data_IF_755925463557
#
_entry.id   IF_755925463557
#
_cell.length_a   1.000
_cell.length_b   1.000
_cell.length_c   1.000
_cell.angle_alpha   90.00
_cell.angle_beta   90.00
_cell.angle_gamma   90.00
#
_symmetry.space_group_name_H-M   'P 1'
#
loop_
_entity.id
_entity.type
_entity.pdbx_description
1 polymer ?
#
# COMPACT_ATOMS: atom_id res chain seq x y z
N UNK A 1 -31.09 5.06 -5.48
CA UNK A 1 -30.35 5.60 -4.94
C UNK A 1 -28.58 5.87 -5.89
N UNK A 2 -28.13 6.83 -6.57
CA UNK A 2 -27.33 6.76 -6.60
C UNK A 2 -25.45 7.30 -6.03
N UNK A 3 -24.48 7.00 -6.71
CA UNK A 3 -23.23 7.73 -5.80
C UNK A 3 -22.49 8.15 -6.47
N UNK A 4 -21.11 9.23 -6.66
CA UNK A 4 -20.29 9.15 -7.72
C UNK A 4 -18.62 8.45 -7.65
N UNK A 5 -18.68 7.98 -8.84
CA UNK A 5 -17.43 6.87 -9.29
C UNK A 5 -16.94 7.77 -10.05
N UNK A 6 -15.30 7.23 -10.23
CA UNK A 6 -14.55 7.55 -11.39
C UNK A 6 -14.37 6.25 -11.89
N UNK A 7 -15.17 6.63 -13.07
CA UNK A 7 -15.12 4.91 -14.20
C UNK A 7 -14.10 5.26 -15.28
N UNK A 8 -13.22 4.18 -15.23
CA UNK A 8 -12.34 3.65 -15.94
C UNK A 8 -12.77 2.67 -17.05
N UNK A 9 -13.04 3.47 -18.64
CA UNK A 9 -14.06 3.07 -19.51
C UNK A 9 -12.96 2.52 -21.00
N UNK A 10 -11.79 2.15 -20.83
CA UNK A 10 -11.01 1.87 -21.69
C UNK A 10 -9.78 1.13 -21.72
N UNK A 11 -9.40 -0.18 -22.46
CA UNK A 11 -7.84 -0.75 -21.72
C UNK A 11 -6.50 -0.07 -22.68
N UNK A 12 -6.48 1.03 -23.41
CA UNK A 12 -5.50 1.26 -24.15
C UNK A 12 -5.27 2.96 -24.23
N UNK A 13 -3.82 3.10 -24.58
CA UNK A 13 -3.42 4.05 -24.47
C UNK A 13 -4.45 5.32 -24.69
N UNK A 14 -4.65 6.31 -23.52
CA UNK A 14 -5.93 7.88 -24.32
C UNK A 14 -6.98 7.12 -23.34
N UNK A 15 -6.98 6.17 -22.41
CA UNK A 15 -8.30 5.86 -21.55
C UNK A 15 -8.54 7.02 -20.63
N UNK A 16 -10.24 7.09 -21.01
CA UNK A 16 -10.86 8.49 -20.42
C UNK A 16 -11.47 7.86 -18.91
N UNK A 17 -10.95 8.28 -17.87
CA UNK A 17 -11.66 7.96 -16.50
C UNK A 17 -12.16 9.35 -16.45
N UNK A 18 -13.49 8.93 -16.29
CA UNK A 18 -14.55 10.29 -16.10
C UNK A 18 -15.52 9.88 -14.65
N UNK A 19 -15.92 11.29 -14.04
CA UNK A 19 -16.37 10.42 -12.65
C UNK A 19 -18.56 10.48 -13.44
N UNK A 20 -18.96 9.44 -12.68
CA UNK A 20 -20.00 9.09 -13.63
C UNK A 20 -20.77 8.67 -12.60
N UNK A 21 -22.13 8.63 -12.19
CA UNK A 21 -23.26 8.28 -11.25
C UNK A 21 -23.26 6.69 -11.86
N UNK A 22 -23.43 6.19 -10.07
CA UNK A 22 -23.71 4.61 -10.19
C UNK A 22 -24.79 4.08 -9.48
N UNK A 23 -25.46 2.99 -9.17
CA UNK A 23 -26.18 2.45 -8.25
C UNK A 23 -25.49 2.17 -6.95
N UNK A 24 -26.07 2.72 -6.17
CA UNK A 24 -25.24 1.93 -4.61
C UNK A 24 -25.33 0.66 -4.45
N UNK A 25 -24.27 0.22 -4.50
CA UNK A 25 -24.46 -1.52 -4.60
C UNK A 25 -24.56 -2.18 -3.09
N UNK A 26 -25.63 -3.09 -2.91
CA UNK A 26 -25.81 -3.50 -1.52
C UNK A 26 -25.04 -4.64 -0.76
N UNK A 27 -24.27 -5.00 0.25
CA UNK A 27 -23.70 -5.63 0.63
C UNK A 27 -24.14 -6.88 0.55
N UNK A 28 -23.43 -8.27 0.28
CA UNK A 28 -23.61 -9.32 0.48
C UNK A 28 -23.36 -9.82 1.67
N UNK A 29 -23.28 -10.94 2.08
CA UNK A 29 -23.88 -12.04 3.46
C UNK A 29 -22.36 -11.36 4.47
N UNK A 30 -21.13 -11.61 3.73
CA UNK A 30 -19.81 -11.54 4.50
C UNK A 30 -19.45 -9.95 4.20
N UNK A 31 -20.05 -9.02 3.66
CA UNK A 31 -19.77 -7.73 3.37
C UNK A 31 -20.53 -6.64 4.11
N UNK A 32 -19.86 -5.45 4.23
CA UNK A 32 -19.58 -4.36 4.26
C UNK A 32 -20.08 -3.00 3.36
N UNK A 33 -20.93 -2.43 3.00
CA UNK A 33 -20.90 -0.99 2.51
C UNK A 33 -20.35 -0.18 3.16
N UNK A 34 -19.31 0.80 2.55
CA UNK A 34 -18.62 1.37 3.33
C UNK A 34 -19.33 3.56 2.81
N UNK A 35 -19.14 4.45 3.19
CA UNK A 35 -19.14 5.78 3.05
C UNK A 35 -18.07 5.98 2.99
N UNK A 36 -17.36 6.22 1.87
CA UNK A 36 -15.48 6.56 1.38
C UNK A 36 -15.32 7.96 1.69
N UNK A 37 -15.07 8.17 3.04
CA UNK A 37 -14.74 9.24 3.43
C UNK A 37 -13.45 9.92 2.45
N UNK A 38 -12.35 8.95 2.59
CA UNK A 38 -11.06 9.24 1.88
C UNK A 38 -10.52 8.09 0.99
N UNK A 39 -9.99 8.46 0.00
CA UNK A 39 -9.35 7.04 -1.14
C UNK A 39 -7.61 7.61 -1.08
N UNK A 40 -6.74 6.63 -1.25
CA UNK A 40 -5.51 7.62 -1.38
C UNK A 40 -4.79 6.17 -2.47
N UNK A 41 -4.11 7.48 -3.49
CA UNK A 41 -3.31 7.09 -4.77
C UNK A 41 -2.18 6.62 -4.20
N UNK A 42 -2.05 5.10 -5.06
CA UNK A 42 -0.64 4.50 -5.24
C UNK A 42 0.04 4.90 -6.52
N UNK A 43 1.31 4.31 -6.64
CA UNK A 43 1.74 4.11 -8.44
C UNK A 43 1.23 2.80 -8.92
N UNK A 44 0.49 1.95 -8.48
CA UNK A 44 0.09 0.73 -9.16
C UNK A 44 -1.64 1.55 -10.08
N UNK A 45 -2.07 2.78 -9.35
CA UNK A 45 -3.33 2.92 -9.89
C UNK A 45 -2.86 3.87 -11.45
N UNK A 46 -1.97 4.70 -11.54
CA UNK A 46 -1.55 5.15 -12.62
C UNK A 46 -1.07 4.17 -13.39
N UNK A 47 -0.35 3.36 -13.48
CA UNK A 47 -0.18 2.08 -14.11
C UNK A 47 -1.14 1.08 -14.43
N UNK A 48 -2.01 0.85 -13.96
CA UNK A 48 -3.52 0.47 -14.16
C UNK A 48 -4.00 1.26 -15.10
N UNK A 49 -4.19 2.81 -14.87
CA UNK A 49 -4.48 3.28 -15.85
C UNK A 49 -3.84 3.54 -17.02
N UNK A 50 -2.85 3.84 -17.08
CA UNK A 50 -2.05 3.97 -18.38
C UNK A 50 -1.47 3.04 -19.04
N UNK A 51 -1.05 1.62 -18.45
CA UNK A 51 -1.38 0.42 -19.44
C UNK A 51 -1.97 -0.90 -19.50
N UNK A 52 -3.22 -0.82 -18.61
CA UNK A 52 -4.18 -1.69 -18.58
C UNK A 52 -3.61 -2.50 -17.25
N UNK A 53 -2.69 -2.46 -16.50
CA UNK A 53 -2.20 -3.45 -15.74
C UNK A 53 -3.87 -3.70 -14.90
N UNK A 54 -3.91 -5.01 -14.46
CA UNK A 54 -4.47 -5.47 -13.83
C UNK A 54 -6.15 -5.67 -13.71
N UNK A 55 -6.73 -4.91 -15.76
CA UNK A 55 -7.81 -5.13 -15.91
C UNK A 55 -8.25 -5.62 -16.99
N UNK A 56 -9.48 -6.94 -16.54
CA UNK A 56 -10.34 -7.95 -17.33
C UNK A 56 -10.79 -7.43 -17.67
N UNK A 57 -12.06 -6.08 -17.22
CA UNK A 57 -13.01 -5.87 -17.85
C UNK A 57 -13.08 -4.76 -17.61
N UNK A 58 -13.72 -3.88 -18.86
CA UNK A 58 -14.29 -2.27 -19.09
C UNK A 58 -15.70 -2.10 -19.06
N UNK A 59 -16.91 -0.93 -18.37
CA UNK A 59 -16.26 -0.19 -17.48
C UNK A 59 -15.78 -0.82 -16.11
N UNK A 60 -15.03 -0.50 -15.52
CA UNK A 60 -14.85 -0.79 -14.13
C UNK A 60 -14.29 0.71 -13.32
N UNK A 61 -14.33 0.03 -11.89
CA UNK A 61 -13.72 1.45 -11.34
C UNK A 61 -11.93 0.91 -10.62
N UNK A 62 -11.25 1.83 -10.58
CA UNK A 62 -9.82 1.68 -9.99
C UNK A 62 -9.79 2.36 -8.51
N UNK A 63 -8.47 2.03 -7.79
CA UNK A 63 -8.64 2.42 -6.70
C UNK A 63 -8.45 1.10 -5.58
N UNK A 64 -7.27 1.22 -4.59
CA UNK A 64 -7.53 0.44 -3.88
C UNK A 64 -7.28 0.45 -2.10
N UNK A 65 -7.01 2.00 -2.16
CA UNK A 65 -6.50 2.07 -0.80
C UNK A 65 -8.25 3.02 0.20
N UNK A 66 -9.03 2.81 1.22
CA UNK A 66 -10.00 3.78 1.86
C UNK A 66 -10.07 3.74 2.74
N UNK A 67 -10.50 4.91 3.66
CA UNK A 67 -11.22 4.70 5.01
C UNK A 67 -12.79 5.50 4.78
N UNK A 68 -13.16 5.12 5.24
CA UNK A 68 -14.72 6.06 5.93
C UNK A 68 -15.79 5.11 6.81
N UNK A 69 -16.72 5.02 6.60
CA UNK A 69 -17.77 4.91 7.83
C UNK A 69 -19.19 3.52 7.26
N UNK A 70 -19.20 2.42 7.99
CA UNK A 70 -20.26 1.75 7.61
C UNK A 70 -21.52 1.96 7.34
N UNK A 71 -22.09 2.24 6.31
CA UNK A 71 -23.52 2.40 5.90
C UNK A 71 -24.57 0.97 6.13
N UNK A 72 -24.28 -0.07 5.96
CA UNK A 72 -24.78 -1.20 5.96
C UNK A 72 -23.83 -2.56 6.26
N UNK A 73 -24.42 -3.51 6.51
CA UNK A 73 -23.75 -4.80 6.86
C UNK A 73 -24.33 -6.00 6.64
N UNK A 74 -23.86 -6.64 6.24
CA UNK A 74 -24.23 -7.85 5.32
C UNK A 74 -24.78 -8.97 6.60
N UNK A 75 -25.84 -9.63 6.15
CA UNK A 75 -26.28 -10.93 7.42
C UNK A 75 -25.09 -11.71 8.44
N UNK A 76 -24.13 -12.12 7.84
CA UNK A 76 -23.27 -12.73 8.76
C UNK A 76 -22.21 -11.96 9.48
N UNK A 77 -22.29 -10.47 8.77
CA UNK A 77 -21.08 -9.70 9.52
C UNK A 77 -21.53 -9.60 11.28
N UNK A 78 -20.57 -9.98 11.89
CA UNK A 78 -20.65 -9.30 13.14
C UNK A 78 -19.80 -8.30 13.96
N UNK A 79 -18.80 -8.56 13.22
CA UNK A 79 -17.39 -7.72 13.51
C UNK A 79 -17.76 -6.10 13.21
N UNK A 80 -18.70 -5.46 12.74
CA UNK A 80 -19.29 -4.14 12.38
C UNK A 80 -20.44 -3.79 12.81
N UNK A 81 -20.58 -2.69 13.08
CA UNK A 81 -22.02 -2.29 12.83
C UNK A 81 -22.35 -0.92 12.22
N UNK A 82 -23.17 -0.64 11.62
CA UNK A 82 -23.53 1.03 10.56
C UNK A 82 -23.05 2.02 12.17
N UNK A 83 -22.23 2.87 11.56
CA UNK A 83 -21.51 3.75 11.96
C UNK A 83 -19.92 3.50 12.49
N UNK A 84 -19.60 2.25 12.42
CA UNK A 84 -18.21 2.41 12.47
C UNK A 84 -17.40 2.57 11.66
N UNK A 85 -15.95 2.86 12.17
CA UNK A 85 -14.99 3.99 11.13
C UNK A 85 -13.97 2.94 10.89
N UNK A 86 -13.85 2.91 9.60
CA UNK A 86 -13.00 1.47 8.97
C UNK A 86 -11.94 2.07 7.63
N UNK A 87 -10.85 1.58 7.86
CA UNK A 87 -9.73 1.51 6.56
C UNK A 87 -9.81 0.31 6.30
N UNK A 88 -9.80 -0.27 5.16
CA UNK A 88 -9.37 -1.47 3.96
C UNK A 88 -8.78 -1.26 3.03
N UNK A 89 -8.40 -2.42 2.46
CA UNK A 89 -7.87 -2.59 0.62
C UNK A 89 -9.60 -2.90 0.34
N UNK A 90 -9.10 -2.34 -1.01
CA UNK A 90 -10.15 -2.51 -1.87
C UNK A 90 -9.73 -3.67 -2.85
N UNK A 91 -10.49 -4.36 -3.85
CA UNK A 91 -10.25 -5.57 -5.05
C UNK A 91 -10.06 -5.03 -6.68
N UNK A 92 -8.97 -5.80 -7.29
CA UNK A 92 -8.96 -5.23 -8.38
C UNK A 92 -9.71 -6.14 -9.28
N UNK A 93 -10.08 -5.41 -10.45
CA UNK A 93 -10.83 -6.06 -11.66
C UNK A 93 -9.76 -6.70 -12.19
N UNK A 94 -8.99 -7.99 -11.23
CA UNK A 94 -8.04 -8.47 -12.60
C UNK A 94 -8.25 -9.93 -12.91
N UNK A 95 -9.63 -10.85 -12.03
CA UNK A 95 -10.20 -11.67 -12.15
C UNK A 95 -10.85 -11.90 -12.98
N UNK A 96 -11.85 -11.41 -13.44
CA UNK A 96 -13.29 -11.45 -14.04
C UNK A 96 -14.55 -10.98 -12.67
N UNK A 97 -13.75 -10.24 -11.75
CA UNK A 97 -14.55 -10.47 -10.83
C UNK A 97 -16.14 -9.76 -11.32
N UNK A 98 -17.08 -10.52 -10.33
CA UNK A 98 -18.17 -10.38 -10.80
C UNK A 98 -18.90 -9.07 -9.89
N UNK A 99 -18.13 -7.75 -9.15
CA UNK A 99 -18.53 -7.01 -8.47
C UNK A 99 -18.47 -5.36 -9.39
N UNK A 100 -17.85 -5.72 -10.74
CA UNK A 100 -17.91 -4.91 -11.85
C UNK A 100 -17.26 -3.27 -10.57
N UNK A 101 -16.29 -3.49 -10.04
CA UNK A 101 -15.69 -2.04 -9.64
C UNK A 101 -16.19 -1.61 -8.29
N UNK A 102 -17.19 -2.80 -7.72
CA UNK A 102 -18.10 -2.13 -6.52
C UNK A 102 -16.75 -2.33 -5.47
N UNK A 103 -16.20 -3.45 -5.27
CA UNK A 103 -14.85 -3.01 -4.52
C UNK A 103 -13.70 -2.04 -4.50
N UNK A 104 -14.02 -1.56 -5.13
CA UNK A 104 -12.89 -0.65 -5.98
C UNK A 104 -12.81 0.63 -4.69
N UNK A 105 -11.77 1.71 -4.89
CA UNK A 105 -11.80 2.88 -4.09
C UNK A 105 -12.12 3.70 -4.60
N UNK A 106 -12.86 4.28 -5.62
CA UNK A 106 -12.41 5.52 -6.28
C UNK A 106 -13.60 6.07 -6.71
N UNK A 107 -14.34 6.01 -5.36
CA UNK A 107 -15.70 5.78 -5.64
C UNK A 107 -16.31 6.67 -4.16
N UNK A 108 -17.42 7.18 -3.98
CA UNK A 108 -18.17 7.65 -2.71
C UNK A 108 -18.80 6.15 -1.34
N UNK A 109 -19.41 5.49 -2.43
CA UNK A 109 -19.66 3.89 -1.68
C UNK A 109 -19.06 3.04 -2.41
N UNK A 110 -18.14 1.99 -1.36
CA UNK A 110 -17.55 0.87 -1.87
C UNK A 110 -18.58 -0.29 -1.26
N UNK A 111 -18.34 -1.35 -1.65
CA UNK A 111 -18.25 -2.60 -0.65
C UNK A 111 -16.97 -3.43 -0.57
N UNK A 112 -16.89 -3.91 0.99
CA UNK A 112 -15.84 -4.79 1.27
C UNK A 112 -15.84 -5.99 1.80
N UNK A 113 -15.06 -6.87 2.00
CA UNK A 113 -15.24 -8.27 2.59
C UNK A 113 -14.78 -7.74 4.46
N UNK A 114 -15.23 -8.08 5.14
CA UNK A 114 -15.54 -7.64 6.64
C UNK A 114 -14.16 -8.17 7.27
N UNK A 115 -14.17 -9.59 6.96
CA UNK A 115 -12.54 -10.26 7.23
C UNK A 115 -11.35 -9.33 6.91
N UNK A 116 -11.27 -9.24 5.56
CA UNK A 116 -10.46 -7.74 5.41
C UNK A 116 -10.11 -6.30 5.81
N UNK A 117 -11.03 -5.96 6.70
CA UNK A 117 -11.29 -4.83 7.02
C UNK A 117 -10.99 -4.48 8.32
N UNK A 118 -10.28 -3.47 8.57
CA UNK A 118 -10.04 -2.96 10.24
C UNK A 118 -10.61 -1.80 10.23
N UNK A 119 -11.22 -1.66 12.14
CA UNK A 119 -11.83 -0.36 12.60
C UNK A 119 -10.56 0.31 13.28
N UNK A 120 -11.14 2.16 12.68
CA UNK A 120 -9.99 2.68 13.04
C UNK A 120 -10.08 3.22 14.49
N UNK A 121 -9.22 3.65 15.04
CA UNK A 121 -9.18 4.55 16.49
C UNK A 121 -9.80 5.76 16.42
N UNK A 122 -10.43 6.04 17.10
CA UNK A 122 -11.12 7.27 17.03
C UNK A 122 -10.36 8.45 16.68
N UNK A 123 -9.33 8.46 17.58
CA UNK A 123 -8.00 9.51 17.27
C UNK A 123 -6.93 9.42 15.90
N UNK A 124 -7.72 8.63 14.71
CA UNK A 124 -7.32 8.56 13.36
C UNK A 124 -7.62 9.22 12.72
N UNK A 125 -7.63 10.55 11.90
CA UNK A 125 -8.56 11.02 11.16
C UNK A 125 -8.31 10.16 9.92
N UNK A 126 -9.77 10.52 8.81
CA UNK A 126 -9.63 9.26 7.40
C UNK A 126 -8.63 9.62 6.68
N UNK A 127 -8.45 10.72 6.37
CA UNK A 127 -7.21 11.25 5.26
C UNK A 127 -5.93 10.18 5.37
N UNK A 128 -5.26 10.30 7.15
CA UNK A 128 -4.70 9.53 7.31
C UNK A 128 -4.68 8.18 7.19
N UNK A 129 -5.84 7.70 7.59
CA UNK A 129 -5.86 6.23 7.44
C UNK A 129 -6.15 5.68 6.09
N UNK A 130 -6.68 6.90 5.40
CA UNK A 130 -6.31 6.09 3.80
C UNK A 130 -5.50 5.60 3.28
N UNK A 131 -3.85 6.45 3.81
CA UNK A 131 -2.45 6.26 3.16
C UNK A 131 -1.99 4.76 3.71
N UNK A 132 -2.62 3.77 4.74
CA UNK A 132 -2.19 2.76 5.33
C UNK A 132 -2.64 1.32 4.13
N UNK A 133 -3.88 0.94 3.82
CA UNK A 133 -4.14 -0.22 3.62
C UNK A 133 -2.87 -1.19 2.21
N UNK A 134 -2.46 -0.78 0.90
CA UNK A 134 -2.06 -1.40 0.23
C UNK A 134 -0.66 -1.07 0.41
N UNK A 135 0.05 -0.18 1.06
CA UNK A 135 1.25 -0.10 1.13
C UNK A 135 1.78 -1.05 2.91
N UNK A 136 0.66 -1.18 3.46
CA UNK A 136 1.14 -1.46 4.61
C UNK A 136 1.07 -3.46 4.61
N UNK A 137 -0.19 -3.85 3.77
CA UNK A 137 -0.34 -5.00 3.21
C UNK A 137 0.66 -5.38 2.27
N UNK A 138 1.18 -4.88 1.74
CA UNK A 138 2.81 -5.02 0.81
C UNK A 138 4.08 -5.49 1.75
N UNK A 139 3.46 -4.34 2.76
CA UNK A 139 5.15 -4.57 3.45
C UNK A 139 4.95 -5.89 4.03
N UNK A 140 3.67 -6.63 4.94
CA UNK A 140 3.31 -7.78 5.87
C UNK A 140 3.78 -8.66 4.48
N UNK A 141 3.14 -8.71 3.76
CA UNK A 141 3.07 -9.57 2.74
C UNK A 141 4.77 -9.96 2.27
N UNK A 142 5.58 -9.12 2.18
CA UNK A 142 6.96 -9.03 2.09
C UNK A 142 7.58 -9.66 3.65
N UNK A 143 6.98 -9.37 4.70
CA UNK A 143 7.62 -9.98 5.76
C UNK A 143 7.20 -11.66 6.29
N UNK A 144 6.09 -11.40 5.84
CA UNK A 144 5.27 -13.03 6.97
C UNK A 144 4.94 -13.80 5.62
N UNK A 145 4.63 -13.47 4.72
CA UNK A 145 4.36 -14.06 3.48
C UNK A 145 5.24 -14.81 2.42
N UNK A 146 4.97 -14.01 1.42
CA UNK A 146 5.74 -14.32 -0.41
C UNK A 146 7.14 -13.96 -0.05
N UNK A 147 7.36 -13.05 0.93
CA UNK A 147 8.87 -12.76 0.88
C UNK A 147 9.43 -13.44 1.75
N UNK A 148 10.22 -13.39 3.19
CA UNK A 148 11.01 -14.08 3.99
C UNK A 148 10.07 -14.91 4.96
N UNK A 149 8.62 -15.38 5.02
CA UNK A 149 7.87 -16.16 5.85
C UNK A 149 8.33 -15.95 7.24
N UNK A 150 8.35 -14.48 7.96
CA UNK A 150 8.89 -14.68 9.37
C UNK A 150 7.44 -14.95 10.21
N UNK A 151 7.37 -15.74 11.25
CA UNK A 151 6.86 -15.75 12.23
C UNK A 151 5.85 -14.42 12.48
N UNK A 152 4.83 -14.18 11.91
CA UNK A 152 4.39 -12.72 12.00
C UNK A 152 3.76 -11.72 13.63
N UNK A 153 3.95 -11.44 13.92
CA UNK A 153 3.05 -10.55 15.16
C UNK A 153 2.05 -11.24 15.95
N UNK A 154 0.77 -10.85 14.90
CA UNK A 154 -0.27 -11.55 15.53
C UNK A 154 -0.37 -12.52 15.94
N UNK A 155 0.90 -13.92 15.16
CA UNK A 155 0.82 -14.95 15.43
C UNK A 155 1.78 -15.55 16.77
N UNK A 156 2.68 -14.55 17.44
CA UNK A 156 3.47 -14.44 18.91
C UNK A 156 4.61 -14.20 18.06
N UNK A 157 4.97 -13.52 17.00
CA UNK A 157 6.18 -13.20 16.44
C UNK A 157 6.93 -11.62 16.80
N UNK A 158 6.16 -11.04 17.64
CA UNK A 158 6.32 -9.90 18.39
C UNK A 158 8.06 -9.70 18.68
N UNK A 159 8.78 -8.95 18.66
CA UNK A 159 10.15 -8.90 19.40
C UNK A 159 11.42 -10.68 18.81
N UNK A 160 10.32 -11.40 18.61
CA UNK A 160 11.19 -12.51 17.43
C UNK A 160 12.19 -13.03 17.00
N UNK A 161 13.07 -11.42 16.77
CA UNK A 161 13.88 -11.14 15.61
C UNK A 161 14.70 -10.22 16.14
N UNK A 162 14.97 -9.82 17.57
CA UNK A 162 15.89 -8.98 18.62
C UNK A 162 17.11 -9.73 17.93
N UNK A 163 18.12 -8.46 18.06
CA UNK A 163 19.60 -9.00 17.41
C UNK A 163 19.74 -9.05 15.96
N UNK A 164 18.87 -9.39 14.93
CA UNK A 164 19.01 -9.49 13.78
C UNK A 164 19.26 -7.94 13.63
N UNK A 165 19.48 -7.71 11.85
CA UNK A 165 19.51 -6.55 11.02
C UNK A 165 18.95 -6.44 9.98
N UNK A 166 17.90 -5.40 9.85
CA UNK A 166 16.77 -5.47 8.66
C UNK A 166 17.10 -4.14 7.55
N UNK A 167 17.98 -4.05 6.03
CA UNK A 167 17.88 -3.32 5.83
C UNK A 167 16.78 -3.06 4.49
N UNK A 168 16.22 -1.47 4.64
CA UNK A 168 15.17 -1.43 3.73
C UNK A 168 15.60 -0.11 2.85
N UNK A 169 16.29 -0.29 1.41
CA UNK A 169 16.49 0.92 0.60
C UNK A 169 15.28 1.80 0.02
N UNK A 170 15.01 2.62 0.28
CA UNK A 170 13.91 3.71 -0.45
C UNK A 170 12.42 4.05 1.03
N UNK A 171 13.39 4.02 2.22
CA UNK A 171 12.42 4.33 3.94
C UNK A 171 11.53 5.21 3.56
N UNK A 172 11.67 6.36 3.02
CA UNK A 172 10.04 7.25 2.94
C UNK A 172 9.53 7.16 1.91
N UNK A 173 9.35 5.66 0.94
CA UNK A 173 8.20 5.29 0.50
C UNK A 173 7.31 4.76 1.24
N UNK A 174 5.78 5.32 0.84
CA UNK A 174 5.04 4.64 2.23
C UNK A 174 5.66 2.97 2.25
N UNK A 175 5.45 2.10 1.19
CA UNK A 175 5.93 0.67 1.66
C UNK A 175 7.05 0.56 2.77
N UNK A 176 8.29 1.73 2.12
CA UNK A 176 9.58 1.21 3.36
C UNK A 176 8.90 2.05 4.32
N UNK A 177 8.31 2.83 4.48
CA UNK A 177 7.78 3.21 5.61
C UNK A 177 6.96 2.15 6.59
N UNK A 178 6.02 1.37 6.43
CA UNK A 178 5.34 0.57 6.99
C UNK A 178 6.39 -0.46 7.38
N UNK A 179 7.62 -1.16 6.19
CA UNK A 179 8.57 -2.13 6.52
C UNK A 179 9.11 -1.82 7.85
N UNK A 180 9.58 -0.54 8.01
CA UNK A 180 10.33 -0.27 8.77
C UNK A 180 9.55 -0.53 10.23
N UNK A 181 8.23 -0.25 10.31
CA UNK A 181 7.40 -0.33 11.58
C UNK A 181 6.92 -1.83 11.81
N UNK A 182 7.05 -2.66 11.14
CA UNK A 182 6.69 -3.91 11.06
C UNK A 182 7.99 -4.30 11.22
N UNK A 183 9.24 -4.43 11.15
CA UNK A 183 10.29 -5.26 11.04
C UNK A 183 10.88 -4.88 12.44
N UNK A 184 10.52 -3.59 13.03
CA UNK A 184 10.68 -3.14 14.10
C UNK A 184 9.85 -3.66 15.14
N UNK A 185 8.70 -4.24 15.20
CA UNK A 185 7.45 -4.69 15.89
C UNK A 185 7.84 -6.02 16.51
N UNK A 186 8.60 -6.59 14.71
CA UNK A 186 9.14 -8.14 14.99
C UNK A 186 10.42 -7.85 15.68
N UNK A 187 11.09 -7.46 16.00
CA UNK A 187 12.15 -6.94 16.88
C UNK A 187 13.72 -6.32 16.31
N UNK A 188 13.63 -6.38 14.83
CA UNK A 188 14.53 -6.26 14.01
C UNK A 188 15.31 -4.84 14.18
N UNK A 189 17.13 -4.68 14.08
CA UNK A 189 17.39 -3.34 14.03
C UNK A 189 17.42 -2.92 12.77
N UNK A 190 16.44 -1.70 12.25
CA UNK A 190 16.46 -1.04 11.03
C UNK A 190 17.17 -0.37 10.31
N UNK A 191 17.71 -0.52 9.57
CA UNK A 191 19.10 0.35 8.36
C UNK A 191 18.11 0.44 7.25
N UNK A 192 17.87 2.09 6.95
CA UNK A 192 17.58 2.50 5.47
C UNK A 192 18.05 3.29 4.95
N UNK A 193 18.04 3.38 3.56
CA UNK A 193 18.38 4.54 3.14
C UNK A 193 16.94 5.43 2.17
N UNK A 194 17.18 6.49 2.22
CA UNK A 194 16.41 7.71 1.97
C UNK A 194 17.19 9.07 1.56
N UNK A 195 15.96 10.09 1.39
CA UNK A 195 16.97 11.57 1.31
C UNK A 195 16.40 11.60 2.50
N UNK A 196 17.91 12.47 2.99
CA UNK A 196 18.10 12.88 4.53
C UNK A 196 17.45 13.87 5.01
N UNK A 197 16.05 14.73 4.08
CA UNK A 197 15.50 15.47 4.74
C UNK A 197 14.19 14.31 5.35
N UNK A 198 14.37 13.42 4.89
CA UNK A 198 13.17 12.61 5.39
C UNK A 198 14.17 11.42 7.03
N UNK A 199 15.05 11.73 7.54
CA UNK A 199 15.91 11.18 8.50
C UNK A 199 14.93 11.33 10.09
N UNK A 200 14.25 12.38 10.34
CA UNK A 200 13.79 12.61 11.17
C UNK A 200 12.46 11.81 11.66
N UNK A 201 11.78 11.89 10.40
CA UNK A 201 10.50 10.75 10.11
C UNK A 201 10.61 9.63 10.28
N UNK A 202 11.94 8.89 9.62
CA UNK A 202 12.42 7.59 9.56
C UNK A 202 12.74 6.99 11.06
N UNK A 203 13.21 7.64 11.59
CA UNK A 203 14.01 7.33 12.92
C UNK A 203 12.81 7.48 14.16
N UNK A 204 11.65 8.41 14.34
CA UNK A 204 10.12 8.47 14.98
C UNK A 204 9.43 7.35 14.66
N UNK A 205 10.12 6.54 13.60
CA UNK A 205 9.04 5.75 13.20
C UNK A 205 9.70 4.18 13.23
N UNK A 206 10.96 4.22 14.04
CA UNK A 206 11.71 3.18 14.88
C UNK A 206 12.98 2.90 13.60
N UNK A 207 13.51 3.62 12.90
CA UNK A 207 14.87 3.26 11.83
C UNK A 207 15.73 4.05 12.86
N UNK A 208 17.23 2.93 12.71
CA UNK A 208 18.20 3.24 13.90
C UNK A 208 19.22 4.02 13.02
N UNK A 209 19.23 3.48 11.89
CA UNK A 209 20.08 4.51 10.98
C UNK A 209 19.26 4.92 9.58
N UNK A 210 19.17 6.40 9.14
CA UNK A 210 19.28 6.42 7.80
C UNK A 210 20.44 7.42 7.02
N UNK A 211 20.76 6.53 6.19
CA UNK A 211 21.61 6.94 5.21
C UNK A 211 21.08 7.44 4.10
N UNK A 212 21.66 8.50 3.43
CA UNK A 212 21.47 9.52 2.02
C UNK A 212 21.48 8.45 0.86
N UNK A 213 20.61 7.96 -0.11
CA UNK A 213 20.38 8.04 -0.90
C UNK A 213 21.15 8.41 -2.23
N UNK A 214 22.06 9.54 -2.18
CA UNK A 214 22.21 10.19 -3.11
C UNK A 214 23.98 10.43 -2.21
N UNK A 215 24.04 9.53 -1.68
CA UNK A 215 25.68 9.39 -1.19
C UNK A 215 26.20 8.43 -2.19
N UNK A 216 27.81 8.51 -2.82
CA UNK A 216 28.39 8.18 -3.16
C UNK A 216 29.03 6.95 -2.55
N UNK A 217 28.64 6.51 -1.39
CA UNK A 217 29.50 5.73 -0.59
C UNK A 217 28.03 4.99 0.18
N UNK A 218 26.83 5.16 -0.65
CA UNK A 218 25.65 4.70 0.22
C UNK A 218 25.97 3.07 0.21
N UNK A 219 26.82 2.29 0.00
CA UNK A 219 26.78 0.41 0.07
C UNK A 219 27.50 0.11 0.96
N UNK A 220 28.77 1.05 0.95
CA UNK A 220 29.55 0.84 2.08
C UNK A 220 29.04 1.70 3.35
N UNK A 221 28.45 2.21 3.49
CA UNK A 221 27.59 2.92 4.70
C UNK A 221 26.76 1.92 5.10
N UNK A 222 25.93 1.63 4.38
CA UNK A 222 25.30 0.73 4.84
C UNK A 222 25.73 -0.73 5.17
N UNK A 223 26.64 -1.00 4.87
CA UNK A 223 27.75 -2.28 4.98
C UNK A 223 28.44 -2.03 6.54
N UNK A 224 28.91 -0.57 6.75
CA UNK A 224 29.19 -0.01 8.02
C UNK A 224 28.51 0.00 8.81
N UNK A 225 27.15 0.21 8.89
CA UNK A 225 26.20 0.69 9.57
C UNK A 225 25.52 -0.78 10.42
N UNK A 226 25.52 -1.64 8.92
CA UNK A 226 24.94 -2.76 9.47
C UNK A 226 26.07 -3.92 9.96
N UNK A 227 27.72 -3.61 9.88
CA UNK A 227 28.74 -4.30 10.38
C UNK A 227 29.01 -5.58 10.27
N UNK A 228 29.03 -5.42 8.48
CA UNK A 228 28.86 -6.79 7.48
C UNK A 228 27.71 -6.59 6.53
N UNK A 229 27.80 -7.70 5.73
CA UNK A 229 26.80 -8.08 5.09
C UNK A 229 25.38 -8.54 5.61
N UNK A 230 24.19 -7.37 5.27
CA UNK A 230 22.59 -8.26 5.56
C UNK A 230 22.43 -9.64 5.10
N UNK A 231 21.75 -10.13 6.00
CA UNK A 231 20.78 -11.41 5.36
C UNK A 231 19.47 -10.74 4.75
N UNK A 232 19.21 -9.60 5.07
CA UNK A 232 17.96 -9.38 4.60
C UNK A 232 17.75 -7.97 3.79
N UNK A 233 17.10 -7.79 2.68
CA UNK A 233 17.26 -6.54 2.32
C UNK A 233 15.78 -6.22 1.70
N UNK A 234 14.78 -4.90 2.21
CA UNK A 234 13.75 -5.06 1.39
C UNK A 234 13.65 -3.84 0.00
N UNK A 235 13.78 -3.91 -1.13
CA UNK A 235 13.91 -2.46 -1.92
C UNK A 235 12.58 -2.28 -2.12
N UNK A 236 12.15 -0.67 -1.41
CA UNK A 236 11.38 -0.37 -1.48
C UNK A 236 10.62 0.18 -2.95
N UNK A 237 11.85 0.53 -3.49
CA UNK A 237 11.62 1.24 -4.82
C UNK A 237 11.82 0.43 -6.00
N UNK A 238 12.49 -0.83 -6.19
CA UNK A 238 12.62 -1.43 -6.89
C UNK A 238 12.95 -1.26 -8.64
N UNK A 239 13.53 -0.21 -8.83
CA UNK A 239 14.19 0.35 -10.30
C UNK A 239 15.80 -0.41 -10.17
N UNK A 240 16.40 -0.16 -11.65
CA UNK A 240 17.77 -0.89 -11.94
C UNK A 240 18.91 -0.56 -10.66
N UNK A 241 18.85 0.81 -10.42
CA UNK A 241 20.07 1.14 -9.40
C UNK A 241 19.68 0.28 -7.99
N UNK A 242 18.30 0.91 -7.67
CA UNK A 242 18.28 0.35 -6.38
C UNK A 242 18.24 -1.59 -5.93
N UNK A 243 17.62 -2.40 -7.17
CA UNK A 243 18.41 -3.62 -7.59
C UNK A 243 19.77 -3.93 -7.22
N UNK A 244 20.53 -3.16 -8.09
CA UNK A 244 22.01 -3.31 -8.30
C UNK A 244 22.63 -2.98 -6.47
N UNK A 245 22.11 -1.71 -6.23
CA UNK A 245 22.55 -1.23 -4.49
C UNK A 245 22.20 -2.52 -3.68
N UNK A 246 21.04 -3.38 -3.96
CA UNK A 246 20.68 -4.28 -2.94
C UNK A 246 21.28 -5.60 -3.02
N UNK A 247 21.77 -5.66 -4.26
CA UNK A 247 22.85 -6.98 -4.84
C UNK A 247 24.53 -6.65 -4.33
N UNK A 248 24.46 -5.28 -4.19
CA UNK A 248 25.70 -5.29 -3.36
C UNK A 248 25.75 -5.31 -2.29
N UNK A 249 24.91 -4.97 -1.50
CA UNK A 249 25.05 -5.61 -0.23
C UNK A 249 25.02 -6.52 0.61
N UNK A 250 23.72 -7.24 -0.30
CA UNK A 250 23.52 -8.43 0.72
C UNK A 250 24.50 -9.38 0.34
N UNK A 251 24.42 -9.98 1.82
CA UNK A 251 25.28 -11.32 1.88
C UNK A 251 25.16 -12.38 0.81
N UNK A 252 25.96 -13.21 0.13
CA UNK A 252 25.43 -14.70 -0.07
C UNK A 252 25.16 -15.37 0.28
N UNK A 253 23.77 -16.30 -0.03
CA UNK A 253 22.24 -17.04 0.36
C UNK A 253 21.63 -15.97 1.25
N UNK A 254 21.63 -14.61 1.21
CA UNK A 254 20.70 -13.79 2.19
C UNK A 254 19.03 -13.93 0.95
N UNK A 255 18.54 -12.83 1.35
CA UNK A 255 17.55 -12.79 0.21
C UNK A 255 17.04 -10.78 0.71
N UNK A 256 16.81 -11.03 -0.89
CA UNK A 256 16.66 -9.49 -1.65
C UNK A 256 14.91 -9.63 -2.19
N UNK A 257 13.72 -9.08 -1.38
CA UNK A 257 12.55 -8.45 -1.86
C UNK A 257 12.04 -7.37 -1.99
N UNK A 258 11.45 -7.33 -3.56
CA UNK A 258 11.50 -6.57 -4.80
C UNK A 258 9.77 -6.22 -4.95
N UNK A 259 9.19 -4.88 -4.72
CA UNK A 259 8.01 -4.53 -5.04
C UNK A 259 7.41 -4.67 -6.58
N UNK A 260 8.84 -4.24 -7.36
CA UNK A 260 8.84 -4.14 -8.81
C UNK A 260 9.43 -5.45 -9.51
N UNK A 261 9.50 -5.59 -11.01
CA UNK A 261 9.80 -7.01 -11.40
C UNK A 261 11.26 -6.84 -11.54
N UNK A 262 11.81 -8.05 -11.35
CA UNK A 262 13.18 -8.21 -11.61
C UNK A 262 14.02 -7.70 -12.37
N UNK A 263 15.16 -6.91 -12.46
CA UNK A 263 16.24 -6.87 -13.48
C UNK A 263 16.82 -8.01 -13.95
N UNK A 264 17.60 -8.00 -15.38
CA UNK A 264 17.82 -9.01 -15.75
C UNK A 264 19.39 -9.07 -15.11
N UNK A 265 20.05 -7.85 -14.50
CA UNK A 265 21.15 -7.68 -13.97
C UNK A 265 21.21 -8.30 -12.35
N UNK A 266 20.13 -7.59 -12.04
CA UNK A 266 19.92 -8.04 -10.48
C UNK A 266 19.73 -9.84 -10.56
N UNK A 267 19.05 -10.17 -11.54
CA UNK A 267 18.99 -11.55 -11.29
C UNK A 267 20.29 -12.55 -11.92
N UNK A 268 21.21 -11.93 -12.56
CA UNK A 268 22.97 -12.74 -12.75
C UNK A 268 23.34 -12.69 -11.45
N UNK A 269 23.47 -12.04 -10.95
CA UNK A 269 24.62 -11.77 -9.37
C UNK A 269 23.28 -12.07 -8.60
N UNK A 270 22.22 -12.48 -8.58
CA UNK A 270 21.88 -13.46 -7.51
C UNK A 270 21.71 -14.95 -7.82
N UNK A 271 22.26 -15.53 -9.41
CA UNK A 271 22.72 -16.58 -9.62
C UNK A 271 23.83 -16.77 -8.70
N UNK A 272 24.83 -15.43 -9.23
CA UNK A 272 26.49 -16.03 -8.72
C UNK A 272 26.30 -15.95 -7.08
N UNK A 273 25.49 -14.74 -6.10
CA UNK A 273 25.73 -15.08 -5.19
C UNK A 273 24.52 -15.74 -4.15
N UNK A 274 24.05 -16.40 -4.59
CA UNK A 274 23.12 -17.42 -4.31
C UNK A 274 21.89 -17.15 -3.57
N UNK A 275 21.78 -15.67 -3.77
CA UNK A 275 20.73 -14.88 -3.01
C UNK A 275 19.22 -15.01 -3.45
N UNK A 276 18.54 -15.25 -2.48
CA UNK A 276 16.42 -15.24 -2.75
C UNK A 276 16.36 -14.18 -3.37
N UNK A 277 15.86 -13.92 -4.56
CA UNK A 277 15.15 -13.06 -4.35
C UNK A 277 13.82 -13.37 -4.63
N UNK A 278 12.90 -12.09 -4.16
CA UNK A 278 11.33 -12.49 -4.05
C UNK A 278 10.56 -11.33 -4.18
N UNK A 279 9.80 -11.42 -5.50
CA UNK A 279 9.03 -10.46 -5.90
C UNK A 279 7.35 -10.28 -4.34
N UNK A 280 7.02 -9.18 -4.19
CA UNK A 280 6.38 -9.03 -3.34
C UNK A 280 4.72 -8.30 -3.54
N UNK A 281 3.67 -8.03 -3.29
CA UNK A 281 2.70 -7.15 -3.57
C UNK A 281 1.74 -7.43 -2.58
N UNK A 282 0.67 -6.57 -1.80
CA UNK A 282 -0.03 -6.18 -1.11
C UNK A 282 -1.45 -6.93 -2.24
N UNK A 283 -2.11 -7.74 -1.50
CA UNK A 283 -2.99 -8.32 -2.63
C UNK A 283 -4.28 -9.02 -1.74
N UNK A 284 -4.95 -8.48 -0.55
CA UNK A 284 -5.96 -9.44 0.49
C UNK A 284 -6.83 -10.12 -0.29
N UNK A 285 -7.37 -9.78 -1.16
CA UNK A 285 -8.16 -10.47 -2.16
C UNK A 285 -8.05 -11.56 -2.90
N UNK A 286 -6.26 -11.64 -3.01
CA UNK A 286 -5.66 -12.73 -3.48
C UNK A 286 -5.27 -13.91 -3.16
N UNK A 287 -5.06 -13.21 -1.26
CA UNK A 287 -4.40 -14.37 -0.78
C UNK A 287 -5.33 -13.92 0.70
N UNK A 288 -6.75 -14.14 0.82
CA UNK A 288 -7.15 -14.12 1.95
C UNK A 288 -7.11 -14.90 3.36
N UNK A 289 -6.22 -16.07 3.12
CA UNK A 289 -5.78 -17.17 4.15
C UNK A 289 -4.78 -16.47 5.25
N UNK A 290 -3.29 -15.46 4.60
CA UNK A 290 -2.26 -14.79 5.37
C UNK A 290 -3.21 -13.17 5.46
N UNK A 291 -4.49 -12.38 4.97
CA UNK A 291 -4.43 -11.25 5.23
C UNK A 291 -5.78 -10.94 6.42
N UNK A 292 -6.38 -12.40 6.38
CA UNK A 292 -7.41 -12.63 7.39
C UNK A 292 -6.99 -12.48 8.86
N UNK A 293 -6.01 -13.10 9.17
CA UNK A 293 -4.70 -12.41 10.64
C UNK A 293 -4.76 -11.01 10.80
N UNK A 294 -4.01 -10.61 9.52
CA UNK A 294 -3.03 -9.16 9.55
C UNK A 294 -4.16 -8.59 10.14
N UNK A 295 -5.18 -8.53 8.92
CA UNK A 295 -6.17 -7.48 9.03
C UNK A 295 -7.25 -7.53 10.41
N UNK A 296 -7.40 -8.65 10.88
CA UNK A 296 -7.48 -8.69 12.13
C UNK A 296 -6.91 -8.27 13.61
N UNK A 297 -5.50 -7.70 12.84
CA UNK A 297 -4.40 -7.17 14.24
C UNK A 297 -4.58 -5.68 13.92
N UNK A 298 -4.57 -5.16 13.19
CA UNK A 298 -4.36 -4.23 12.27
C UNK A 298 -5.10 -2.87 12.79
N UNK A 299 -6.57 -3.02 13.85
CA UNK A 299 -6.78 -1.92 14.49
C UNK A 299 -6.23 -1.68 15.73
N UNK A 300 -5.55 -2.60 16.50
CA UNK A 300 -4.93 -2.86 17.49
C UNK A 300 -3.74 -2.83 17.53
N UNK A 301 -2.83 -2.51 16.35
CA UNK A 301 -1.75 -1.83 16.32
C UNK A 301 -1.92 -0.34 15.79
N UNK A 302 -3.01 -0.06 15.32
CA UNK A 302 -3.37 1.86 15.59
C UNK A 302 -3.70 2.07 16.68
N UNK A 303 -4.70 1.31 17.31
CA UNK A 303 -4.63 1.36 19.11
C UNK A 303 -3.51 1.83 19.73
N UNK A 304 -2.61 0.86 19.58
CA UNK A 304 -1.08 0.91 20.13
C UNK A 304 -0.22 1.83 19.50
N UNK A 305 -0.63 2.40 18.56
CA UNK A 305 0.53 3.62 18.26
C UNK A 305 2.06 3.03 17.40
N UNK A 306 2.14 1.78 17.45
CA UNK A 306 2.61 0.67 16.81
C UNK A 306 3.19 0.93 15.35
N UNK A 307 2.13 1.04 14.96
CA UNK A 307 2.15 1.71 13.13
C UNK A 307 1.21 2.75 13.52
N UNK A 308 2.26 3.75 12.42
CA UNK A 308 1.45 5.26 12.15
C UNK A 308 1.38 5.23 10.86
N UNK A 309 0.16 6.25 10.50
CA UNK A 309 -0.15 6.49 8.90
C UNK A 309 1.09 7.58 8.70
N UNK A 310 1.26 6.98 7.07
CA UNK A 310 1.80 7.86 6.41
C UNK A 310 1.25 9.99 6.09
N UNK A 311 2.24 10.71 6.25
CA UNK A 311 1.66 12.00 5.98
C UNK A 311 0.24 11.81 4.51
N UNK A 312 -0.61 12.38 4.92
CA UNK A 312 -1.94 12.64 3.79
C UNK A 312 -1.25 13.87 2.71
N UNK A 313 -1.61 14.20 1.29
CA UNK A 313 -1.34 14.79 0.52
C UNK A 313 -2.74 15.27 0.03
N UNK A 314 -3.47 15.65 0.82
CA UNK A 314 -4.92 15.97 0.32
C UNK A 314 -4.86 16.90 -0.90
N UNK A 315 -5.85 15.93 -2.29
CA UNK A 315 -6.04 17.25 -3.00
C UNK A 315 -7.09 17.81 -3.21
N UNK A 316 -7.61 19.10 -3.83
CA UNK A 316 -8.81 19.97 -3.81
C UNK A 316 -9.75 19.17 -4.70
N UNK A 317 -11.10 19.19 -4.81
CA UNK A 317 -11.63 18.76 -6.24
C UNK A 317 -12.23 17.19 -5.87
N UNK A 318 -11.99 16.31 -4.95
CA UNK A 318 -12.49 15.31 -4.96
C UNK A 318 -12.05 13.53 -5.48
N UNK A 319 -13.15 13.46 -6.52
CA UNK A 319 -12.48 12.46 -7.46
C UNK A 319 -12.19 12.93 -8.79
N UNK A 320 -12.21 14.43 -8.95
CA UNK A 320 -12.05 15.22 -10.07
C UNK A 320 -10.30 15.65 -10.32
N UNK A 321 -9.71 15.34 -8.98
CA UNK A 321 -8.35 15.37 -8.84
C UNK A 321 -7.12 14.11 -9.01
N UNK A 322 -8.19 13.26 -9.97
CA UNK A 322 -7.34 12.01 -10.46
C UNK A 322 -6.09 12.62 -11.38
N UNK A 323 -6.39 13.37 -11.71
CA UNK A 323 -5.29 13.56 -12.87
C UNK A 323 -4.23 14.32 -12.61
N UNK A 324 -4.05 14.94 -11.47
CA UNK A 324 -2.97 15.27 -10.75
C UNK A 324 -2.79 14.35 -10.03
N UNK A 325 -3.16 13.27 -9.06
CA UNK A 325 -2.70 12.70 -8.83
C UNK A 325 -1.94 11.19 -9.26
N UNK A 326 -2.51 11.03 -10.58
CA UNK A 326 -1.45 10.10 -11.18
C UNK A 326 -0.22 11.10 -11.61
N UNK A 327 -0.36 12.36 -12.14
CA UNK A 327 0.81 12.69 -12.97
C UNK A 327 1.70 13.27 -11.58
N UNK A 328 1.62 13.41 -10.24
CA UNK A 328 2.23 13.44 -8.99
C UNK A 328 3.25 12.29 -8.75
N UNK A 329 2.67 11.18 -9.18
CA UNK A 329 3.06 9.86 -9.36
C UNK A 329 3.96 9.58 -10.62
N UNK A 330 3.73 9.42 -11.70
CA UNK A 330 4.46 9.43 -12.86
C UNK A 330 5.43 10.47 -13.08
N UNK A 331 5.59 11.93 -12.47
CA UNK A 331 6.73 12.50 -12.46
C UNK A 331 7.41 12.56 -11.09
N UNK A 332 7.40 11.62 -10.09
CA UNK A 332 7.95 11.53 -9.17
C UNK A 332 8.04 12.37 -8.23
N UNK A 333 7.26 13.32 -8.15
CA UNK A 333 7.06 14.64 -7.44
C UNK A 333 6.68 14.29 -5.70
N UNK A 334 6.26 13.04 -5.71
CA UNK A 334 5.70 13.01 -4.21
C UNK A 334 6.95 12.46 -2.91
N UNK A 335 7.12 13.19 -1.98
CA UNK A 335 8.66 12.76 -1.06
C UNK A 335 7.85 12.65 0.38
N UNK A 336 7.86 11.62 0.67
CA UNK A 336 7.22 11.26 2.15
C UNK A 336 6.17 11.86 2.40
N UNK A 337 5.12 11.65 1.64
CA UNK A 337 3.73 11.64 1.50
C UNK A 337 2.89 11.17 0.67
N UNK A 338 1.67 10.72 1.02
CA UNK A 338 0.53 9.73 0.00
C UNK A 338 -0.77 10.61 -0.14
N UNK A 339 -0.96 10.58 -1.71
CA UNK A 339 -1.64 11.82 -2.68
C UNK A 339 -3.00 10.82 -1.82
N UNK A 340 -4.44 11.86 -1.56
CA UNK A 340 -5.47 11.37 -0.59
C UNK A 340 -6.50 12.30 -2.01
N UNK A 341 -7.64 11.66 -1.99
CA UNK A 341 -9.10 12.49 -2.44
C UNK A 341 -10.33 11.84 -1.22
N UNK A 342 -10.64 12.97 -1.68
CA UNK A 342 -12.05 12.96 -0.48
C UNK A 342 -13.07 12.83 -1.85
N UNK A 343 -13.55 11.84 -2.02
CA UNK A 343 -14.74 11.46 -2.86
C UNK A 343 -16.26 12.06 -2.65
N UNK A 344 -16.62 13.06 -1.19
CA UNK A 344 -17.34 13.37 -1.15
C UNK A 344 -17.75 15.00 -1.45
N UNK A 345 -16.50 15.23 -1.58
CA UNK A 345 -16.32 17.02 -2.38
C UNK A 345 -16.00 16.88 -4.25
N UNK A 346 -16.45 16.00 -4.39
CA UNK A 346 -16.19 15.89 -5.85
C UNK A 346 -17.91 16.95 -6.32
N UNK A 347 -17.10 18.11 -6.91
CA UNK A 347 -18.64 18.53 -6.96
C UNK A 347 -19.50 18.03 -8.40
N UNK A 348 -20.79 17.75 -8.48
CA UNK A 348 -21.26 17.31 -9.70
C UNK A 348 -20.99 18.11 -10.73
N UNK A 349 -21.12 17.43 -11.86
CA UNK A 349 -20.90 18.13 -13.48
C UNK A 349 -22.14 18.46 -13.90
N UNK A 350 -22.59 19.22 -14.43
CA UNK A 350 -23.28 20.14 -14.87
C UNK A 350 -23.99 19.25 -15.94
N UNK A 351 -24.95 18.58 -15.91
CA UNK A 351 -25.51 17.88 -17.60
C UNK A 351 -25.38 18.81 -18.69
N UNK A 352 -25.83 20.44 -18.50
CA UNK A 352 -24.77 21.34 -20.13
C UNK A 352 -23.40 21.06 -20.11
N UNK A 353 -22.68 20.58 -19.05
CA UNK A 353 -21.15 20.01 -19.59
C UNK A 353 -20.86 19.07 -20.70
N UNK A 354 -21.85 18.10 -21.02
CA UNK A 354 -21.60 16.98 -21.51
C UNK A 354 -21.76 17.22 -23.40
N UNK A 355 -22.03 18.25 -23.55
CA UNK A 355 -22.69 18.79 -25.35
C UNK A 355 -21.47 19.66 -26.21
#
# INVERSE_FOLDING_TARGET
>A
MSHLALVYESKYPNARQTVKWRPIPEPESNQIQVKVHATAVNPVDYKEFDNGWFVTTVPTILGMDASGEVTKVGSNVTKFSVGDRVLFNGQWNCQGDGSNGNKATFQQIALVDADLTAKMPDTLDYDSAATIPMAMDTAASALYDLGLSLTPPWEGGEGKYSGQTFVVLGGSSSVGAYTIQLAVLSGFRVITTASIVHADYLKSIGASTVIDRKSSTVASDVLAAVGGEPRYVLDAISLADTQQEAMDIVAPGGTVILVLGVQPRAMGMALEKNVRLRGCHGAPHRYPEFFRGFWAAVGGYLERGVIKANKPRVLPGGLHAWEEAFALHREGKLSGEKVVMRPWETKEISPRDEL
#
